data_IF_000832030967
#
_entry.id   IF_000832030967
#
_cell.length_a   1.000
_cell.length_b   1.000
_cell.length_c   1.000
_cell.angle_alpha   90.00
_cell.angle_beta   90.00
_cell.angle_gamma   90.00
#
_symmetry.space_group_name_H-M   'P 1'
#
loop_
_entity.id
_entity.type
_entity.pdbx_description
1 polymer ?
#
# COMPACT_ATOMS: atom_id res chain seq x y z
N UNK A 1 18.59 21.96 -8.45
CA UNK A 1 18.30 20.86 -7.41
C UNK A 1 17.62 21.10 -6.23
N UNK A 2 15.97 20.96 -5.76
CA UNK A 2 15.54 20.82 -4.93
C UNK A 2 15.06 19.78 -4.43
N UNK A 3 16.13 18.78 -3.08
CA UNK A 3 15.96 17.83 -2.94
C UNK A 3 14.80 17.93 -1.40
N UNK A 4 13.16 17.36 -2.36
CA UNK A 4 12.24 17.24 -1.18
C UNK A 4 12.54 16.08 -0.19
N UNK A 5 12.71 16.01 0.95
CA UNK A 5 12.55 14.74 1.95
C UNK A 5 11.24 14.37 1.90
N UNK A 6 10.95 13.31 1.68
CA UNK A 6 10.29 11.94 1.94
C UNK A 6 10.24 12.03 3.68
N UNK A 7 9.68 12.96 3.87
CA UNK A 7 9.69 12.72 5.36
C UNK A 7 7.96 12.41 6.03
N UNK A 8 7.74 11.32 6.05
CA UNK A 8 6.80 11.02 6.63
C UNK A 8 6.56 9.00 6.53
N UNK A 9 7.18 8.43 7.85
CA UNK A 9 7.26 7.17 7.62
C UNK A 9 8.20 6.26 8.64
N UNK A 10 9.32 6.88 9.47
CA UNK A 10 10.48 6.22 10.20
C UNK A 10 10.01 6.27 11.58
N UNK A 11 9.54 7.31 11.81
CA UNK A 11 9.19 7.55 13.23
C UNK A 11 8.49 6.57 13.93
N UNK A 12 7.70 5.45 13.71
CA UNK A 12 6.48 4.38 14.44
C UNK A 12 7.00 3.18 14.28
N UNK A 13 8.05 2.92 13.45
CA UNK A 13 8.11 1.19 13.51
C UNK A 13 9.43 1.05 14.49
N UNK A 14 10.33 2.20 14.37
CA UNK A 14 11.53 1.39 15.57
C UNK A 14 11.21 1.44 17.12
N UNK A 15 10.62 2.12 17.16
CA UNK A 15 9.83 1.86 18.77
C UNK A 15 9.15 0.63 19.22
N UNK A 16 8.25 0.84 17.76
CA UNK A 16 7.52 -0.51 18.09
C UNK A 16 8.16 -2.31 18.77
N UNK A 17 8.86 -2.20 17.68
CA UNK A 17 9.72 -3.76 17.35
C UNK A 17 10.96 -3.21 18.44
N UNK A 18 11.25 -2.16 19.11
CA UNK A 18 12.08 -2.06 20.53
C UNK A 18 11.26 -2.22 21.99
N UNK A 19 9.87 -2.13 21.66
CA UNK A 19 8.90 -2.32 23.12
C UNK A 19 8.53 -3.63 22.93
N UNK A 20 8.35 -4.22 22.38
CA UNK A 20 7.75 -5.76 22.11
C UNK A 20 9.18 -6.56 22.44
N UNK A 21 9.68 -6.61 22.18
CA UNK A 21 11.32 -7.29 22.91
C UNK A 21 11.77 -7.24 23.80
N UNK A 22 11.61 -6.14 24.42
CA UNK A 22 11.68 -5.66 25.85
C UNK A 22 10.65 -6.59 26.88
N UNK A 23 9.53 -6.47 26.55
CA UNK A 23 7.96 -6.96 27.28
C UNK A 23 8.28 -8.34 27.37
N UNK A 24 8.56 -9.23 25.96
CA UNK A 24 9.14 -10.70 26.53
C UNK A 24 9.94 -11.62 27.20
N UNK A 25 11.39 -10.63 28.25
CA UNK A 25 12.00 -10.76 28.75
C UNK A 25 11.09 -10.48 30.30
N UNK A 26 9.95 -9.83 30.51
CA UNK A 26 9.83 -9.59 31.85
C UNK A 26 8.48 -10.04 32.59
N UNK A 27 8.45 -11.57 31.89
CA UNK A 27 7.46 -12.40 32.40
C UNK A 27 6.59 -12.59 33.80
N UNK A 28 7.77 -12.62 34.37
CA UNK A 28 7.11 -12.89 35.90
C UNK A 28 6.67 -10.78 36.66
N UNK A 29 7.23 -10.00 36.28
CA UNK A 29 7.17 -8.91 37.19
C UNK A 29 5.74 -8.34 36.27
N UNK A 30 5.52 -8.59 35.14
CA UNK A 30 4.56 -7.64 34.43
C UNK A 30 2.87 -8.55 34.63
N UNK A 31 2.67 -9.44 35.76
CA UNK A 31 1.34 -9.89 35.97
C UNK A 31 0.86 -9.04 36.37
N UNK A 32 2.14 -8.20 37.50
CA UNK A 32 1.40 -7.62 38.92
C UNK A 32 1.29 -6.22 38.45
N UNK A 33 2.24 -5.64 37.71
CA UNK A 33 1.86 -3.99 37.22
C UNK A 33 1.10 -3.84 36.25
N UNK A 34 0.14 -5.17 35.51
CA UNK A 34 -0.44 -4.90 33.91
C UNK A 34 -2.05 -5.32 34.64
N UNK A 35 -2.19 -4.58 35.43
CA UNK A 35 -3.55 -5.18 35.66
C UNK A 35 -5.06 -5.09 34.33
N UNK A 36 -4.65 -3.71 34.08
CA UNK A 36 -5.67 -3.22 33.30
C UNK A 36 -5.36 -4.11 31.67
N UNK A 37 -3.97 -4.30 31.13
CA UNK A 37 -3.84 -5.15 29.82
C UNK A 37 -3.90 -6.60 29.59
N UNK A 38 -4.35 -7.21 30.76
CA UNK A 38 -4.76 -8.48 30.75
C UNK A 38 -5.87 -8.80 29.98
N UNK A 39 -6.91 -8.22 30.42
CA UNK A 39 -8.37 -8.34 29.34
C UNK A 39 -8.10 -7.74 28.32
N UNK A 40 -7.25 -6.83 27.95
CA UNK A 40 -6.79 -5.96 26.48
C UNK A 40 -6.47 -7.78 25.51
N UNK A 41 -4.97 -8.38 26.30
CA UNK A 41 -4.18 -9.36 25.83
C UNK A 41 -5.54 -10.68 25.45
N UNK A 42 -6.27 -11.09 26.65
CA UNK A 42 -7.32 -12.02 26.58
C UNK A 42 -8.26 -12.02 25.51
N UNK A 43 -9.01 -10.17 25.63
CA UNK A 43 -9.27 -10.28 24.07
C UNK A 43 -9.03 -10.33 22.49
N UNK A 44 -7.59 -9.49 22.25
CA UNK A 44 -6.25 -10.08 21.25
C UNK A 44 -6.44 -11.77 20.82
N UNK A 45 -6.83 -12.62 22.33
CA UNK A 45 -6.71 -14.12 21.69
C UNK A 45 -7.65 -14.41 21.26
N UNK A 46 -8.91 -13.87 22.05
CA UNK A 46 -10.12 -14.71 21.35
C UNK A 46 -10.41 -13.82 20.13
N UNK A 47 -9.99 -12.66 19.77
CA UNK A 47 -9.97 -12.01 18.07
C UNK A 47 -9.06 -12.40 17.44
N UNK A 48 -8.10 -13.15 17.82
CA UNK A 48 -7.06 -14.39 17.14
C UNK A 48 -7.47 -15.55 16.53
N UNK A 49 -8.45 -16.13 17.41
CA UNK A 49 -9.30 -17.79 17.16
C UNK A 49 -10.44 -17.52 16.35
N UNK A 50 -10.89 -16.46 16.54
CA UNK A 50 -11.98 -15.70 15.42
C UNK A 50 -11.80 -15.47 14.11
N UNK A 51 -10.66 -14.99 13.91
CA UNK A 51 -10.36 -14.69 12.51
C UNK A 51 -10.13 -15.80 11.92
N UNK A 52 -9.51 -17.28 12.92
CA UNK A 52 -8.81 -18.67 12.21
C UNK A 52 -10.23 -19.07 12.24
N UNK A 53 -11.29 -19.17 12.95
CA UNK A 53 -12.51 -19.70 12.59
C UNK A 53 -13.34 -19.25 11.73
N UNK A 54 -13.41 -17.74 11.38
CA UNK A 54 -13.43 -17.32 10.30
C UNK A 54 -12.88 -17.61 8.62
N UNK A 55 -11.10 -17.62 8.48
CA UNK A 55 -10.82 -18.85 7.82
C UNK A 55 -11.44 -20.07 7.13
N UNK A 56 -11.60 -20.49 8.26
CA UNK A 56 -11.74 -21.85 8.41
C UNK A 56 -13.60 -22.24 8.47
N UNK A 57 -14.44 -20.89 8.50
CA UNK A 57 -15.77 -20.82 8.14
C UNK A 57 -16.21 -20.68 6.25
N UNK A 58 -15.12 -19.78 6.55
CA UNK A 58 -15.65 -18.91 4.73
C UNK A 58 -13.54 -19.12 4.14
N UNK A 59 -14.20 -20.94 3.62
CA UNK A 59 -12.58 -20.89 3.06
C UNK A 59 -12.32 -19.97 1.31
N UNK A 60 -10.96 -19.53 1.35
CA UNK A 60 -11.13 -18.92 0.20
C UNK A 60 -9.64 -19.50 -0.27
N UNK A 61 -9.28 -19.46 -1.61
CA UNK A 61 -7.99 -19.81 -2.00
C UNK A 61 -7.13 -18.22 -2.78
N UNK A 62 -6.34 -17.63 -2.45
CA UNK A 62 -5.50 -16.74 -3.80
C UNK A 62 -5.24 -17.50 -4.63
N UNK A 63 -5.38 -16.36 -5.43
CA UNK A 63 -4.55 -16.76 -6.69
C UNK A 63 -3.14 -17.11 -6.65
N UNK A 64 -2.29 -17.50 -7.57
CA UNK A 64 -1.55 -18.18 -7.63
C UNK A 64 -0.41 -16.76 -7.60
N UNK A 65 1.05 -16.70 -6.99
CA UNK A 65 1.73 -15.80 -7.38
C UNK A 65 2.05 -15.19 -8.46
N UNK A 66 1.91 -13.71 -8.67
CA UNK A 66 2.14 -13.38 -9.43
C UNK A 66 0.70 -12.12 -10.47
N UNK A 67 -0.14 -13.09 -10.28
CA UNK A 67 -1.29 -13.39 -10.56
C UNK A 67 -2.70 -12.29 -10.02
N UNK A 68 -3.08 -12.08 -11.05
CA UNK A 68 -4.30 -10.86 -10.41
C UNK A 68 -5.80 -11.61 -10.06
N UNK A 69 -6.05 -11.07 -8.71
CA UNK A 69 -7.60 -11.94 -8.79
C UNK A 69 -8.56 -10.83 -9.47
N UNK A 70 -9.04 -11.80 -10.11
CA UNK A 70 -10.59 -11.21 -11.05
C UNK A 70 -11.70 -10.85 -9.74
N UNK A 71 -11.94 -9.50 -10.05
CA UNK A 71 -12.82 -8.97 -8.81
C UNK A 71 -14.61 -8.70 -9.43
N UNK A 72 -15.68 -9.31 -9.04
CA UNK A 72 -16.49 -9.54 -9.04
C UNK A 72 -17.13 -8.18 -8.31
N UNK A 73 -18.08 -7.47 -8.52
CA UNK A 73 -18.33 -5.97 -7.92
C UNK A 73 -18.89 -6.29 -6.56
N UNK A 74 -19.79 -7.91 -6.44
CA UNK A 74 -20.18 -8.01 -5.19
C UNK A 74 -19.58 -8.11 -3.66
N UNK A 75 -18.30 -8.87 -4.65
CA UNK A 75 -17.25 -9.18 -3.49
C UNK A 75 -16.48 -7.93 -3.25
N UNK A 76 -16.34 -7.00 -4.25
CA UNK A 76 -15.40 -5.46 -3.84
C UNK A 76 -16.35 -4.81 -3.44
N UNK A 77 -17.89 -4.52 -3.38
CA UNK A 77 -18.75 -3.80 -2.45
C UNK A 77 -19.08 -4.55 -0.80
N UNK A 78 -18.44 -5.87 -0.64
CA UNK A 78 -18.62 -6.57 0.45
C UNK A 78 -17.15 -6.17 1.40
N UNK A 79 -16.19 -6.32 0.55
CA UNK A 79 -14.85 -5.68 1.18
C UNK A 79 -14.67 -4.45 1.42
N UNK A 80 -14.97 -3.82 0.49
CA UNK A 80 -15.63 -1.73 0.74
C UNK A 80 -16.14 -1.39 2.51
N UNK A 81 -17.62 -2.35 2.32
CA UNK A 81 -18.13 -2.65 3.53
C UNK A 81 -17.22 -2.89 4.45
N UNK A 82 -16.29 -4.09 4.79
CA UNK A 82 -15.18 -4.34 5.72
C UNK A 82 -14.51 -3.41 5.85
N UNK A 83 -13.82 -2.36 5.16
CA UNK A 83 -13.53 -1.39 5.35
C UNK A 83 -13.94 0.01 5.69
N UNK A 84 -15.29 0.25 5.74
CA UNK A 84 -15.82 1.24 6.29
C UNK A 84 -16.67 0.94 7.44
N UNK A 85 -16.77 -0.29 8.04
CA UNK A 85 -17.21 -0.14 9.36
C UNK A 85 -16.07 -0.23 10.35
N UNK A 86 -14.72 -0.16 9.96
CA UNK A 86 -13.93 -0.14 10.81
C UNK A 86 -12.94 1.06 10.95
N UNK A 87 -12.94 1.80 9.58
CA UNK A 87 -13.11 2.98 9.69
C UNK A 87 -13.16 4.14 10.66
N UNK A 88 -14.03 3.98 10.96
CA UNK A 88 -14.74 4.77 12.34
C UNK A 88 -13.40 4.30 13.69
N UNK A 89 -13.37 3.27 14.26
CA UNK A 89 -12.64 3.02 15.22
C UNK A 89 -11.10 3.45 14.60
N UNK A 90 -10.56 3.11 13.67
CA UNK A 90 -9.51 3.45 13.31
C UNK A 90 -9.37 5.34 13.25
N UNK A 91 -10.25 6.46 12.71
CA UNK A 91 -10.06 7.37 13.29
C UNK A 91 -10.14 7.75 14.49
N UNK A 92 -10.80 7.18 14.98
CA UNK A 92 -10.77 7.59 16.88
C UNK A 92 -9.53 7.38 17.68
N UNK A 93 -8.88 6.25 17.11
CA UNK A 93 -7.15 5.90 17.00
C UNK A 93 -6.44 7.00 16.81
N UNK A 94 -6.92 7.38 15.48
CA UNK A 94 -6.11 8.53 15.02
C UNK A 94 -5.77 10.08 15.64
N UNK A 95 -7.46 9.91 15.90
CA UNK A 95 -7.22 11.62 17.04
C UNK A 95 -6.78 11.15 18.44
N UNK A 96 -7.06 10.56 18.65
CA UNK A 96 -6.32 9.51 20.50
C UNK A 96 -4.72 9.74 20.40
N UNK A 97 -4.49 9.46 19.27
CA UNK A 97 -2.84 9.25 18.88
C UNK A 97 -2.17 10.73 19.01
N UNK A 98 -3.28 11.42 18.55
CA UNK A 98 -2.23 12.67 18.14
C UNK A 98 -2.92 13.52 19.50
N UNK A 99 -3.96 13.21 19.70
CA UNK A 99 -3.78 14.01 21.37
C UNK A 99 -2.81 13.53 22.30
N UNK A 100 -2.57 12.35 22.37
CA UNK A 100 -1.45 11.48 23.27
C UNK A 100 -0.38 12.42 22.81
N UNK A 101 0.13 12.45 21.50
CA UNK A 101 1.55 12.95 20.81
C UNK A 101 1.52 14.78 21.26
N UNK A 102 0.19 15.72 21.49
CA UNK A 102 0.52 16.65 21.63
C UNK A 102 -0.03 17.05 22.97
N UNK A 103 -0.21 16.05 23.92
CA UNK A 103 -0.11 16.19 25.66
C UNK A 103 1.49 15.78 26.35
N UNK A 104 2.02 15.38 25.23
CA UNK A 104 3.34 14.73 25.73
C UNK A 104 4.46 15.48 24.90
N UNK A 105 4.31 16.34 23.98
CA UNK A 105 5.28 17.30 22.85
C UNK A 105 5.78 18.34 23.89
N UNK A 106 7.09 18.15 24.00
CA UNK A 106 7.52 19.03 25.25
C UNK A 106 8.60 18.11 26.30
N UNK A 107 8.08 16.62 26.26
CA UNK A 107 8.88 15.88 27.72
C UNK A 107 9.89 15.62 26.81
N UNK A 108 10.97 16.51 26.90
CA UNK A 108 12.55 16.32 26.52
C UNK A 108 13.24 15.05 26.82
N UNK A 109 13.75 15.06 25.12
CA UNK A 109 14.75 13.81 24.86
C UNK A 109 15.09 12.67 26.13
N UNK A 110 14.65 12.21 26.49
CA UNK A 110 14.90 11.12 27.65
C UNK A 110 14.62 11.06 28.66
N UNK A 111 13.30 11.77 28.69
CA UNK A 111 12.51 11.37 29.86
C UNK A 111 10.69 11.75 29.59
N UNK A 112 10.28 11.09 28.73
CA UNK A 112 8.97 9.98 28.33
C UNK A 112 8.91 8.67 29.57
N UNK A 113 8.83 9.41 30.80
CA UNK A 113 8.54 8.59 31.95
C UNK A 113 8.08 6.95 31.64
N UNK A 114 8.47 5.90 32.41
CA UNK A 114 7.64 4.76 32.24
C UNK A 114 6.82 4.32 32.36
N UNK A 115 5.89 5.66 33.25
CA UNK A 115 4.47 5.80 33.26
C UNK A 115 4.10 6.08 31.67
N UNK A 116 4.76 7.53 30.73
CA UNK A 116 3.89 7.72 29.93
C UNK A 116 4.11 6.54 28.82
N UNK A 117 5.19 6.19 28.80
CA UNK A 117 5.18 4.96 28.09
C UNK A 117 4.17 3.99 28.30
N UNK A 118 3.87 3.26 29.15
CA UNK A 118 3.04 2.47 29.83
C UNK A 118 1.52 2.66 29.22
N UNK A 119 1.14 4.22 29.71
CA UNK A 119 -0.09 4.75 29.14
C UNK A 119 -0.42 5.00 27.64
N UNK A 120 1.19 5.26 26.69
CA UNK A 120 1.10 5.01 25.47
C UNK A 120 0.46 3.41 25.05
N UNK A 121 1.07 2.94 25.63
CA UNK A 121 1.22 1.13 25.17
C UNK A 121 -0.10 0.79 25.35
N UNK A 122 -1.27 0.92 26.82
CA UNK A 122 -1.97 0.69 26.78
C UNK A 122 -3.20 1.30 26.26
N UNK A 123 -3.44 2.35 25.56
CA UNK A 123 -3.92 3.57 24.76
C UNK A 123 -4.16 2.69 23.64
N UNK A 124 -2.47 2.50 23.28
CA UNK A 124 -2.50 1.59 21.65
C UNK A 124 -3.20 0.19 21.87
N UNK A 125 -2.97 -0.29 22.83
CA UNK A 125 -3.51 -2.13 22.53
C UNK A 125 -5.31 -1.77 22.91
N UNK A 126 -6.01 -1.10 23.44
CA UNK A 126 -7.36 -0.37 24.12
C UNK A 126 -7.94 -0.28 22.32
N UNK A 127 -7.18 0.43 21.46
CA UNK A 127 -7.77 1.18 20.33
C UNK A 127 -7.21 0.33 19.22
N UNK A 128 -6.26 -0.45 19.67
CA UNK A 128 -6.22 -2.31 18.56
C UNK A 128 -7.43 -2.93 18.82
N UNK A 129 -7.84 -3.40 20.01
CA UNK A 129 -9.14 -4.04 20.16
C UNK A 129 -10.28 -3.59 19.66
N UNK A 130 -10.03 -2.37 19.34
CA UNK A 130 -11.45 -0.98 18.80
C UNK A 130 -11.44 -1.74 17.34
N UNK A 131 -10.65 -1.39 16.58
CA UNK A 131 -10.46 -1.40 15.25
C UNK A 131 -10.63 -2.86 14.78
N UNK A 132 -10.07 -3.97 15.58
CA UNK A 132 -9.99 -5.31 14.96
C UNK A 132 -11.30 -5.93 15.32
N UNK A 133 -12.43 -5.12 16.90
CA UNK A 133 -13.04 -5.82 16.47
C UNK A 133 -14.40 -5.35 15.69
N UNK A 134 -13.76 -4.02 15.48
CA UNK A 134 -14.99 -3.45 14.30
C UNK A 134 -14.99 -4.60 12.91
N UNK A 135 -13.53 -4.56 12.75
CA UNK A 135 -13.30 -5.31 11.57
C UNK A 135 -13.53 -6.74 11.60
N UNK A 136 -13.39 -7.40 12.58
CA UNK A 136 -13.90 -9.16 12.46
C UNK A 136 -15.33 -9.17 12.65
N UNK A 137 -16.13 -8.41 13.34
CA UNK A 137 -17.54 -7.65 13.06
C UNK A 137 -18.12 -7.47 11.85
N UNK A 138 -17.25 -6.88 10.90
CA UNK A 138 -17.90 -6.51 9.60
C UNK A 138 -17.86 -7.57 9.07
N UNK A 139 -16.47 -8.51 8.90
CA UNK A 139 -15.85 -9.60 7.97
C UNK A 139 -16.94 -11.04 8.59
N UNK A 140 -17.68 -11.02 9.87
CA UNK A 140 -18.53 -11.86 10.65
C UNK A 140 -19.60 -11.79 9.02
N UNK A 141 -20.31 -10.12 9.28
CA UNK A 141 -21.36 -10.19 8.62
C UNK A 141 -21.37 -9.81 6.87
N UNK A 142 -19.91 -9.81 6.17
CA UNK A 142 -20.06 -10.03 5.17
C UNK A 142 -19.79 -11.30 4.76
N UNK A 143 -19.47 -12.33 5.43
CA UNK A 143 -18.92 -14.24 4.82
C UNK A 143 -17.96 -13.74 4.38
N UNK A 144 -17.32 -12.85 4.94
CA UNK A 144 -15.78 -13.31 4.14
C UNK A 144 -14.17 -13.47 5.25
N UNK A 145 -13.92 -14.14 4.42
CA UNK A 145 -12.50 -14.16 5.31
C UNK A 145 -11.09 -13.13 5.16
N UNK A 146 -10.45 -13.45 6.43
CA UNK A 146 -9.29 -12.57 6.49
C UNK A 146 -8.31 -12.82 4.99
N UNK A 147 -8.09 -14.26 5.09
CA UNK A 147 -7.58 -14.18 3.64
C UNK A 147 -8.12 -13.93 2.24
N UNK A 148 -9.73 -13.52 2.13
CA UNK A 148 -10.48 -13.08 1.31
C UNK A 148 -9.67 -11.31 1.36
N UNK A 149 -10.24 -11.12 1.87
CA UNK A 149 -9.64 -9.86 2.84
C UNK A 149 -8.41 -9.39 2.14
N UNK A 150 -7.86 -9.74 2.06
CA UNK A 150 -6.13 -9.53 2.40
C UNK A 150 -5.61 -9.86 0.64
N UNK A 151 -6.62 -10.90 0.09
CA UNK A 151 -6.08 -10.78 -1.26
C UNK A 151 -7.03 -9.99 -2.37
N UNK A 152 -7.94 -9.66 -1.50
CA UNK A 152 -8.62 -8.35 -2.61
C UNK A 152 -8.10 -6.93 -1.79
N UNK A 153 -7.68 -6.74 -1.01
CA UNK A 153 -6.51 -5.50 -0.52
C UNK A 153 -6.06 -5.43 -1.38
N UNK A 154 -4.79 -6.34 -2.12
CA UNK A 154 -3.59 -7.01 -2.49
C UNK A 154 -3.91 -6.75 -4.27
N UNK A 155 -5.08 -7.13 -4.45
CA UNK A 155 -5.44 -7.00 -5.64
C UNK A 155 -6.11 -5.44 -6.35
N UNK A 156 -6.67 -4.66 -5.03
CA UNK A 156 -6.66 -3.47 -5.60
C UNK A 156 -5.63 -2.72 -5.60
N UNK A 157 -4.54 -2.53 -4.90
CA UNK A 157 -3.40 -1.73 -5.26
C UNK A 157 -2.70 -2.42 -6.44
N UNK A 158 -2.45 -3.72 -6.55
CA UNK A 158 -1.87 -4.14 -8.09
C UNK A 158 -2.78 -3.45 -9.48
N UNK A 159 -4.04 -3.73 -9.23
CA UNK A 159 -4.71 -2.89 -10.38
C UNK A 159 -4.46 -1.21 -10.45
N UNK A 160 -4.54 -0.30 -9.16
CA UNK A 160 -4.19 0.61 -9.59
C UNK A 160 -3.10 1.10 -9.80
N UNK A 161 -2.04 0.08 -9.66
CA UNK A 161 -0.69 0.26 -9.94
C UNK A 161 -0.25 -0.08 -11.24
N UNK A 162 -1.53 -0.68 -11.97
CA UNK A 162 -1.19 -1.30 -13.17
C UNK A 162 -1.85 -0.37 -14.13
N UNK A 163 -3.18 0.23 -13.64
CA UNK A 163 -3.87 1.50 -14.68
C UNK A 163 -3.07 2.48 -14.24
N UNK A 164 -2.38 2.53 -13.70
CA UNK A 164 -1.06 3.61 -13.76
C UNK A 164 0.50 3.89 -14.26
N UNK A 165 0.54 2.42 -14.25
CA UNK A 165 1.64 2.04 -15.38
C UNK A 165 1.78 2.06 -16.86
N UNK A 166 0.29 1.27 -16.80
CA UNK A 166 -0.13 1.37 -18.47
C UNK A 166 -0.43 2.71 -19.11
N UNK A 167 -1.07 3.63 -18.11
CA UNK A 167 -1.07 5.23 -18.42
C UNK A 167 0.30 5.60 -18.77
N UNK A 168 1.45 5.56 -17.81
CA UNK A 168 2.81 5.89 -18.16
C UNK A 168 3.34 5.46 -19.66
N UNK A 169 3.28 4.11 -20.03
CA UNK A 169 3.67 3.86 -21.06
C UNK A 169 2.95 4.16 -22.31
N UNK A 170 1.98 4.71 -21.89
CA UNK A 170 0.76 5.03 -23.19
C UNK A 170 1.04 6.26 -23.32
N UNK A 171 1.21 7.14 -22.49
CA UNK A 171 2.18 8.39 -22.52
C UNK A 171 3.70 8.60 -23.32
N UNK A 172 4.34 7.30 -22.71
CA UNK A 172 5.46 7.70 -23.47
C UNK A 172 5.44 6.99 -24.69
N UNK A 173 5.13 5.73 -25.19
CA UNK A 173 4.26 5.72 -26.79
C UNK A 173 4.16 6.74 -27.50
N UNK A 174 2.98 7.64 -26.97
CA UNK A 174 2.49 8.86 -27.53
C UNK A 174 3.41 10.01 -27.96
N UNK A 175 4.33 10.12 -26.31
CA UNK A 175 5.71 10.96 -26.56
C UNK A 175 6.48 10.46 -27.49
N UNK A 176 7.23 9.48 -27.81
CA UNK A 176 8.20 8.77 -28.86
C UNK A 176 7.59 9.00 -30.39
N UNK A 177 6.28 8.51 -30.45
CA UNK A 177 5.54 9.11 -32.01
C UNK A 177 5.18 10.43 -32.19
N UNK A 178 5.15 11.37 -31.29
CA UNK A 178 5.51 13.10 -31.21
C UNK A 178 6.89 13.01 -31.75
N UNK A 179 7.44 12.93 -31.27
CA UNK A 179 9.62 13.05 -31.69
C UNK A 179 9.71 12.38 -33.07
N UNK A 180 9.14 11.46 -33.07
CA UNK A 180 9.63 10.92 -34.06
C UNK A 180 8.53 11.29 -35.47
N UNK A 181 7.65 11.93 -35.07
CA UNK A 181 6.86 12.88 -36.20
C UNK A 181 7.68 14.23 -36.29
N UNK A 182 8.27 14.59 -35.33
CA UNK A 182 8.90 15.60 -35.49
C UNK A 182 10.33 16.19 -36.14
N UNK A 183 10.83 14.43 -35.97
CA UNK A 183 12.48 14.14 -36.51
C UNK A 183 11.73 14.02 -37.84
N UNK A 184 10.72 13.51 -38.70
CA UNK A 184 10.02 13.34 -40.12
C UNK A 184 9.96 14.85 -40.19
N UNK A 185 9.29 15.87 -39.68
CA UNK A 185 9.64 17.09 -40.59
C UNK A 185 10.57 18.01 -40.60
N UNK A 186 11.98 17.51 -39.27
CA UNK A 186 13.33 18.35 -39.76
C UNK A 186 13.87 17.40 -40.83
N UNK A 187 13.38 16.35 -41.14
CA UNK A 187 14.25 15.33 -42.26
C UNK A 187 13.40 15.95 -43.38
N UNK A 188 12.62 16.21 -43.45
CA UNK A 188 11.63 16.74 -44.90
C UNK A 188 12.14 18.31 -45.19
N UNK A 189 12.63 19.24 -43.87
CA UNK A 189 13.32 20.45 -43.97
C UNK A 189 14.78 20.33 -44.46
N UNK A 190 15.27 19.48 -44.10
CA UNK A 190 16.63 18.57 -44.45
C UNK A 190 16.66 18.86 -45.73
N UNK A 191 16.04 18.30 -46.48
CA UNK A 191 15.80 17.80 -47.45
C UNK A 191 15.33 18.71 -48.62
N UNK A 192 14.46 20.22 -48.36
CA UNK A 192 14.48 21.36 -48.93
C UNK A 192 16.00 21.88 -49.56
N UNK A 193 16.54 22.76 -51.02
CA UNK A 193 17.36 23.29 -51.05
C UNK A 193 17.11 25.06 -50.60
N UNK A 194 16.21 24.95 -50.28
CA UNK A 194 15.93 26.25 -49.80
C UNK A 194 16.74 27.13 -48.70
N UNK A 195 17.39 26.18 -47.59
CA UNK A 195 18.04 26.36 -46.37
C UNK A 195 19.32 27.15 -46.48
N UNK A 196 19.61 28.28 -45.81
CA UNK A 196 21.14 28.95 -45.51
C UNK A 196 21.37 27.59 -45.03
N UNK A 197 23.15 28.14 -44.97
CA UNK A 197 24.56 26.90 -44.41
C UNK A 197 23.86 27.04 -43.30
N UNK A 198 23.36 28.17 -42.19
CA UNK A 198 23.28 28.40 -40.26
C UNK A 198 21.83 27.53 -39.95
N UNK A 199 20.76 27.43 -40.68
CA UNK A 199 19.89 26.77 -40.72
C UNK A 199 20.22 25.68 -40.97
N UNK A 200 20.59 25.17 -41.83
CA UNK A 200 20.99 23.64 -41.93
C UNK A 200 21.86 23.00 -40.78
N UNK A 201 22.65 23.94 -40.28
CA UNK A 201 22.77 23.47 -39.48
C UNK A 201 21.96 23.20 -38.12
N UNK A 202 22.09 24.19 -37.36
CA UNK A 202 21.00 24.24 -36.86
C UNK A 202 19.32 23.23 -36.59
N UNK A 203 19.23 22.75 -38.04
CA UNK A 203 18.64 21.21 -38.12
C UNK A 203 18.67 20.10 -37.94
N UNK A 204 19.97 20.18 -38.46
CA UNK A 204 20.80 19.02 -37.99
C UNK A 204 21.44 18.33 -36.76
N UNK A 205 21.91 20.16 -36.47
CA UNK A 205 21.99 19.59 -34.84
C UNK A 205 20.25 19.12 -33.69
N UNK A 206 19.62 19.97 -33.92
CA UNK A 206 18.00 19.12 -34.17
C UNK A 206 18.02 17.86 -33.88
N UNK A 207 17.71 17.56 -35.06
CA UNK A 207 17.73 16.34 -35.77
C UNK A 207 18.60 14.63 -34.67
N UNK A 208 20.00 15.56 -34.59
CA UNK A 208 20.75 14.53 -33.94
C UNK A 208 20.15 14.50 -32.59
N UNK A 209 19.87 15.81 -31.92
CA UNK A 209 19.34 15.54 -30.21
C UNK A 209 17.99 15.13 -30.14
N UNK A 210 17.05 15.07 -31.31
CA UNK A 210 15.83 14.25 -31.70
C UNK A 210 15.67 12.52 -31.61
N UNK A 211 17.00 12.35 -32.54
CA UNK A 211 17.29 10.76 -32.82
C UNK A 211 17.73 10.45 -31.24
N UNK A 212 19.00 10.99 -30.50
CA UNK A 212 19.65 9.58 -29.93
C UNK A 212 18.53 10.24 -28.66
N UNK A 213 17.57 11.15 -28.35
CA UNK A 213 16.78 11.27 -27.25
C UNK A 213 15.96 9.97 -27.37
N UNK A 214 15.34 9.24 -29.02
CA UNK A 214 14.75 8.47 -29.13
C UNK A 214 15.19 6.88 -28.58
N UNK A 215 16.54 7.13 -29.03
CA UNK A 215 18.01 5.85 -28.94
C UNK A 215 17.69 5.92 -27.15
N UNK A 216 18.05 6.54 -26.82
CA UNK A 216 18.15 6.59 -25.02
C UNK A 216 17.07 6.04 -24.59
N UNK A 217 15.76 6.32 -24.75
CA UNK A 217 14.39 6.02 -24.65
C UNK A 217 14.36 4.16 -24.78
N UNK A 218 14.39 4.25 -25.98
CA UNK A 218 14.46 2.33 -26.35
C UNK A 218 15.37 1.83 -25.77
N UNK A 219 16.47 2.10 -25.40
CA UNK A 219 17.61 1.63 -25.05
C UNK A 219 17.36 1.21 -23.08
N UNK A 220 16.88 2.42 -22.34
CA UNK A 220 15.94 1.78 -21.16
C UNK A 220 15.02 1.31 -21.07
N UNK A 221 14.07 0.99 -21.89
CA UNK A 221 12.68 0.28 -21.50
C UNK A 221 12.92 -1.31 -22.07
N UNK A 222 14.40 -1.37 -22.37
CA UNK A 222 14.83 -2.72 -22.70
C UNK A 222 15.83 -3.28 -21.12
N UNK A 223 16.09 -2.36 -20.19
CA UNK A 223 16.35 -3.19 -19.05
C UNK A 223 15.45 -3.18 -18.15
N UNK A 224 13.82 -2.75 -18.25
CA UNK A 224 13.18 -2.59 -17.21
C UNK A 224 12.78 -4.41 -16.59
N UNK A 225 13.44 -4.94 -15.46
CA UNK A 225 13.29 -6.42 -15.24
C UNK A 225 12.00 -6.58 -14.43
N UNK A 226 10.83 -5.60 -14.81
CA UNK A 226 9.57 -6.49 -14.28
C UNK A 226 8.96 -7.29 -15.59
N UNK A 227 8.85 -8.31 -15.22
CA UNK A 227 7.77 -9.23 -14.91
C UNK A 227 6.40 -9.13 -15.90
N UNK A 228 6.47 -8.71 -17.17
CA UNK A 228 4.96 -8.15 -17.49
C UNK A 228 3.83 -9.64 -17.41
N UNK A 229 2.92 -8.76 -16.59
CA UNK A 229 1.42 -9.76 -15.78
C UNK A 229 1.51 -10.76 -17.10
N UNK A 230 0.76 -11.59 -16.85
CA UNK A 230 0.33 -12.72 -17.81
C UNK A 230 -1.20 -11.75 -18.50
N UNK A 231 -1.53 -12.14 -19.39
CA UNK A 231 -2.74 -11.89 -20.29
C UNK A 231 -3.54 -11.73 -20.11
N UNK A 232 -4.11 -12.66 -19.01
CA UNK A 232 -5.31 -13.29 -17.84
C UNK A 232 -5.04 -12.25 -17.00
N UNK A 233 -3.93 -11.99 -16.31
CA UNK A 233 -3.98 -10.85 -15.36
C UNK A 233 -4.09 -9.31 -15.33
N UNK A 234 -3.45 -9.02 -16.75
CA UNK A 234 -3.50 -7.94 -17.34
C UNK A 234 -5.14 -7.56 -17.84
N UNK A 235 -6.12 -8.64 -18.16
CA UNK A 235 -7.03 -8.64 -18.09
C UNK A 235 -8.16 -8.62 -16.96
N UNK A 236 -7.94 -9.43 -16.25
CA UNK A 236 -8.71 -9.33 -14.91
C UNK A 236 -7.93 -7.83 -14.32
N UNK A 237 -7.02 -7.14 -14.17
CA UNK A 237 -6.66 -6.02 -13.90
C UNK A 237 -7.53 -4.75 -14.44
N UNK A 238 -7.42 -5.55 -15.64
CA UNK A 238 -8.36 -3.91 -16.83
C UNK A 238 -9.70 -3.86 -16.25
N UNK A 239 -10.27 -5.29 -16.18
CA UNK A 239 -11.78 -5.23 -15.50
C UNK A 239 -12.34 -5.00 -13.94
N UNK A 240 -10.73 -5.00 -12.90
CA UNK A 240 -10.98 -4.43 -11.76
C UNK A 240 -10.64 -3.17 -11.54
N UNK A 241 -10.21 -2.59 -12.61
CA UNK A 241 -9.74 -1.00 -12.63
C UNK A 241 -10.87 -0.28 -13.04
N UNK A 242 -12.11 -1.40 -13.98
CA UNK A 242 -13.20 -0.45 -14.30
C UNK A 242 -14.24 -0.71 -13.17
N UNK A 243 -14.46 -1.44 -12.54
CA UNK A 243 -15.27 -1.68 -11.48
C UNK A 243 -14.73 -0.50 -10.05
N UNK A 244 -13.68 -0.09 -10.07
CA UNK A 244 -13.03 0.52 -9.12
C UNK A 244 -13.11 2.21 -9.04
N UNK A 245 -13.18 2.29 -10.19
CA UNK A 245 -13.31 3.56 -11.31
C UNK A 245 -14.90 3.66 -10.78
N UNK A 246 -15.45 2.84 -11.15
CA UNK A 246 -17.03 2.75 -11.03
C UNK A 246 -17.84 2.98 -9.45
N UNK A 247 -16.80 2.98 -8.21
CA UNK A 247 -16.80 3.24 -7.09
C UNK A 247 -15.76 3.79 -6.26
N UNK A 248 -15.35 4.44 -7.17
CA UNK A 248 -13.99 5.37 -6.79
C UNK A 248 -14.42 6.23 -5.71
N UNK A 249 -15.60 7.21 -5.71
CA UNK A 249 -15.72 7.57 -4.29
C UNK A 249 -15.76 6.63 -3.00
N UNK A 250 -15.97 5.70 -2.86
CA UNK A 250 -15.63 4.87 -2.15
C UNK A 250 -14.79 4.18 -1.71
N UNK A 251 -13.66 3.82 -2.88
CA UNK A 251 -12.12 3.05 -2.81
C UNK A 251 -11.43 4.71 -2.58
N UNK A 252 -11.27 5.69 -2.95
CA UNK A 252 -10.49 7.04 -2.35
C UNK A 252 -10.57 6.92 -0.66
N UNK A 253 -12.09 6.92 -0.41
CA UNK A 253 -12.27 7.01 1.08
C UNK A 253 -11.58 5.99 1.80
N UNK A 254 -11.31 4.92 1.35
CA UNK A 254 -10.88 3.37 2.36
C UNK A 254 -9.19 3.16 2.01
N UNK A 255 -8.73 4.24 0.58
CA UNK A 255 -6.94 4.10 0.23
C UNK A 255 -6.48 4.88 1.75
N UNK A 256 -5.83 3.99 2.92
CA UNK A 256 -5.10 4.31 3.78
C UNK A 256 -4.35 3.17 4.41
N UNK A 257 -2.92 3.60 3.66
CA UNK A 257 -1.91 2.74 4.09
C UNK A 257 -1.77 2.02 5.52
N UNK A 258 -1.78 3.36 6.53
CA UNK A 258 -1.91 3.21 8.07
C UNK A 258 -2.97 2.12 8.47
N UNK A 259 -4.18 2.23 8.23
CA UNK A 259 -5.41 1.53 8.52
C UNK A 259 -5.14 -0.28 7.76
N UNK A 260 -4.27 -0.36 6.82
CA UNK A 260 -3.56 -1.75 6.10
C UNK A 260 -2.50 -2.22 7.05
N UNK A 261 -1.81 -1.38 7.19
CA UNK A 261 -0.88 -2.01 8.57
C UNK A 261 -1.12 -2.62 9.02
N UNK A 262 -2.01 -1.98 10.27
CA UNK A 262 -2.40 -2.40 11.16
C UNK A 262 -3.51 -3.48 11.00
N UNK A 263 -4.30 -3.61 9.95
CA UNK A 263 -5.22 -4.69 9.98
C UNK A 263 -5.05 -6.07 9.55
N UNK A 264 -3.60 -5.55 8.32
CA UNK A 264 -3.21 -7.05 7.91
C UNK A 264 -1.93 -7.30 8.85
N UNK A 265 -1.46 -6.29 9.01
CA UNK A 265 -0.19 -7.06 10.15
C UNK A 265 -0.25 -7.95 11.49
N UNK A 266 -1.38 -8.18 12.29
CA UNK A 266 -2.28 -8.95 12.89
C UNK A 266 -2.03 -10.47 12.64
N UNK A 267 -2.25 -10.63 10.83
CA UNK A 267 -2.55 -11.91 10.45
C UNK A 267 -2.03 -12.78 9.69
N UNK A 268 -0.75 -11.89 9.78
CA UNK A 268 0.47 -12.22 9.13
C UNK A 268 2.26 -13.30 9.84
N UNK A 269 2.12 -12.85 11.01
CA UNK A 269 3.20 -12.87 12.11
C UNK A 269 3.54 -14.38 12.34
N UNK A 270 2.69 -15.50 11.44
CA UNK A 270 2.87 -16.92 11.99
C UNK A 270 3.06 -17.97 11.04
N UNK A 271 3.18 -17.45 9.39
CA UNK A 271 3.60 -17.52 8.39
C UNK A 271 4.82 -18.81 7.85
N UNK A 272 6.32 -17.95 8.38
CA UNK A 272 6.98 -18.62 8.25
C UNK A 272 7.52 -19.33 9.45
N UNK A 273 7.34 -20.13 9.78
CA UNK A 273 7.97 -21.47 10.15
C UNK A 273 8.26 -22.31 9.41
N UNK A 274 9.79 -21.50 8.98
CA UNK A 274 11.31 -22.15 8.00
C UNK A 274 11.57 -22.91 8.97
N UNK A 275 11.36 -24.24 8.74
CA UNK A 275 11.55 -25.87 9.52
C UNK A 275 13.22 -25.52 8.93
N UNK A 276 13.94 -25.16 10.10
CA UNK A 276 15.19 -25.99 10.21
C UNK A 276 15.54 -27.06 10.59
N UNK A 277 15.94 -28.22 10.25
CA UNK A 277 16.10 -29.46 10.11
C UNK A 277 17.87 -29.28 11.09
#
# INVERSE_FOLDING_TARGET
MKKVLIGLGIGCGVFVLAGIGLLLAGGIWAKNTFGGSFEAVQKMQTQEQELQQLNSSNPFTPPPEGQVLPLDEKRLLAYLSVREAALPAFKDFEVKSKEFEAKHEGDAEGKAGFNAAMDAANMFMALMVDVRTAYIGALKTQGMSPAEFQSITGTVYASMVADSTDQIRGMAEQGKKMMATQLAEVDKRLAGDSLTDAERAQLEESRAQLQDTLDSIEADSANDEVEPLSEESKKAATANVELLKKHKERVELMANVAFDGFVLGGAGAHGQAVDVD
#
